data_IF_361591160031
#
_entry.id   IF_361591160031
#
_cell.length_a   1.000
_cell.length_b   1.000
_cell.length_c   1.000
_cell.angle_alpha   90.00
_cell.angle_beta   90.00
_cell.angle_gamma   90.00
#
_symmetry.space_group_name_H-M   'P 1'
#
loop_
_entity.id
_entity.type
_entity.pdbx_description
1 polymer ?
#
# COMPACT_ATOMS: atom_id res chain seq x y z
N UNK A 1 46.87 21.37 -10.91
CA UNK A 1 45.34 20.96 -10.10
C UNK A 1 44.30 20.07 -11.45
N UNK A 2 43.86 19.26 -10.06
CA UNK A 2 43.42 18.29 -10.66
C UNK A 2 42.15 18.23 -9.49
N UNK A 3 41.10 19.02 -9.82
CA UNK A 3 39.87 19.18 -9.39
C UNK A 3 39.36 17.92 -8.87
N UNK A 4 38.92 17.48 -7.91
CA UNK A 4 37.77 16.49 -7.75
C UNK A 4 36.54 16.95 -7.43
N UNK A 5 36.03 16.64 -8.56
CA UNK A 5 34.49 16.72 -8.56
C UNK A 5 33.66 15.26 -7.73
N UNK A 6 33.41 16.20 -6.50
CA UNK A 6 32.31 14.74 -5.50
C UNK A 6 31.00 14.94 -6.05
N UNK A 7 30.41 14.07 -6.83
CA UNK A 7 29.03 13.62 -7.08
C UNK A 7 28.49 13.23 -5.37
N UNK A 8 27.61 14.02 -5.07
CA UNK A 8 26.55 14.18 -4.43
C UNK A 8 25.66 13.35 -4.78
N UNK A 9 25.49 12.05 -4.22
CA UNK A 9 24.41 10.95 -4.68
C UNK A 9 23.39 11.13 -3.39
N UNK A 10 22.16 12.23 -3.93
CA UNK A 10 21.07 12.58 -2.68
C UNK A 10 20.40 11.08 -3.50
N UNK A 11 20.57 9.92 -2.00
CA UNK A 11 19.80 8.85 -1.78
C UNK A 11 18.51 9.69 -0.93
N UNK A 12 17.34 9.90 -2.03
CA UNK A 12 16.21 9.87 -1.94
C UNK A 12 15.69 8.47 -1.32
N UNK A 13 15.79 8.56 0.27
CA UNK A 13 14.79 7.72 0.97
C UNK A 13 13.88 7.18 0.49
N UNK A 14 13.55 5.96 0.28
CA UNK A 14 11.77 6.27 -0.05
C UNK A 14 11.32 6.18 1.68
N UNK A 15 10.09 6.86 1.35
CA UNK A 15 9.65 7.03 2.33
C UNK A 15 8.60 5.67 2.70
N UNK A 16 9.33 5.41 3.37
CA UNK A 16 8.41 3.86 4.14
C UNK A 16 7.08 3.85 3.60
N UNK A 17 6.68 2.65 3.58
CA UNK A 17 5.59 2.05 3.14
C UNK A 17 4.62 2.67 4.41
N UNK A 18 5.13 1.95 5.43
CA UNK A 18 4.19 2.83 6.62
C UNK A 18 3.53 3.81 6.43
N UNK A 19 4.57 4.95 6.31
CA UNK A 19 4.35 6.30 6.57
C UNK A 19 3.45 6.94 4.95
N UNK A 20 2.90 6.21 4.21
CA UNK A 20 1.95 6.63 3.18
C UNK A 20 0.84 6.61 3.75
N UNK A 21 -0.24 7.78 3.55
CA UNK A 21 -1.23 7.94 4.18
C UNK A 21 -1.95 7.20 2.82
N UNK A 22 -2.76 6.27 3.42
CA UNK A 22 -4.24 5.60 2.80
C UNK A 22 -4.59 6.72 1.63
N UNK A 23 -5.06 8.02 1.82
CA UNK A 23 -5.39 8.91 1.22
C UNK A 23 -4.43 9.48 -0.19
N UNK A 24 -3.30 9.12 0.19
CA UNK A 24 -2.41 9.21 -0.34
C UNK A 24 -2.29 8.95 -2.32
N UNK A 25 -1.87 9.53 -3.03
CA UNK A 25 -2.34 8.77 -4.81
C UNK A 25 -1.41 7.32 -4.97
N UNK A 26 -0.17 7.40 -4.04
CA UNK A 26 0.73 6.37 -3.99
C UNK A 26 0.16 5.41 -2.84
N UNK A 27 -0.76 5.19 -1.95
CA UNK A 27 -0.93 4.83 -1.51
C UNK A 27 -1.15 2.75 -1.43
N UNK A 28 -1.62 2.80 -3.15
CA UNK A 28 -1.21 0.75 -3.71
C UNK A 28 0.32 0.59 -3.14
N UNK A 29 0.91 1.34 -3.03
CA UNK A 29 2.47 1.25 -2.48
C UNK A 29 2.68 -0.06 -1.66
N UNK A 30 1.66 0.16 -0.57
CA UNK A 30 1.20 -0.80 1.26
C UNK A 30 0.43 -1.96 0.69
N UNK A 31 0.19 -2.04 -0.70
CA UNK A 31 -0.77 -3.50 -0.54
C UNK A 31 -0.58 -4.53 -0.33
N UNK A 32 0.89 -4.92 -0.66
CA UNK A 32 1.50 -5.87 -0.43
C UNK A 32 1.60 -6.27 1.33
N UNK A 33 2.01 -5.19 1.76
CA UNK A 33 2.48 -5.25 2.95
C UNK A 33 1.21 -5.41 4.10
N UNK A 34 0.20 -5.00 3.84
CA UNK A 34 -1.35 -4.84 3.78
C UNK A 34 -2.10 -5.93 4.35
N UNK A 35 -1.93 -6.57 3.35
CA UNK A 35 -2.78 -8.32 2.72
C UNK A 35 -1.97 -9.30 3.77
N UNK A 36 -0.49 -8.87 3.61
CA UNK A 36 0.40 -9.82 4.33
C UNK A 36 0.61 -9.75 5.91
N UNK A 37 -0.50 -8.47 6.70
CA UNK A 37 -0.27 -8.26 7.65
C UNK A 37 0.43 -7.59 8.73
N UNK A 38 1.63 -6.65 7.93
CA UNK A 38 2.63 -6.17 8.19
C UNK A 38 2.21 -4.39 8.25
N UNK A 39 1.55 -3.74 7.36
CA UNK A 39 0.93 -2.57 7.81
C UNK A 39 -0.44 -2.82 8.44
N UNK A 40 -1.05 -2.38 9.09
CA UNK A 40 -2.75 -2.12 9.44
C UNK A 40 -3.08 -1.31 8.32
N UNK A 41 -4.32 -2.35 8.01
CA UNK A 41 -5.54 -1.51 7.48
C UNK A 41 -5.61 -0.22 8.36
N UNK A 42 -6.42 0.48 7.66
CA UNK A 42 -7.76 1.49 8.34
C UNK A 42 -8.27 0.76 9.53
N UNK A 43 -8.88 1.66 11.07
CA UNK A 43 -9.36 1.43 11.91
C UNK A 43 -11.22 1.29 11.40
N UNK A 44 -11.18 2.53 10.57
CA UNK A 44 -12.56 2.99 10.60
C UNK A 44 -13.02 1.71 9.21
N UNK A 45 -14.10 0.96 9.55
CA UNK A 45 -15.00 0.08 8.67
C UNK A 45 -14.89 0.87 6.99
N UNK A 46 -15.38 1.69 7.26
CA UNK A 46 -15.53 2.34 5.83
C UNK A 46 -13.95 3.05 4.86
N UNK A 47 -12.90 3.39 5.67
CA UNK A 47 -11.39 3.98 5.42
C UNK A 47 -10.67 2.46 4.84
N UNK A 48 -11.42 1.42 5.24
CA UNK A 48 -10.66 -0.13 5.25
C UNK A 48 -10.90 -0.56 4.05
N UNK A 49 -12.44 -0.53 3.95
CA UNK A 49 -12.95 -0.61 2.53
C UNK A 49 -12.82 -0.24 1.42
N UNK A 50 -12.37 1.42 1.33
CA UNK A 50 -11.66 1.86 0.27
C UNK A 50 -10.51 1.66 0.04
N UNK A 51 -9.23 1.44 1.13
CA UNK A 51 -7.78 1.11 1.15
C UNK A 51 -8.16 -0.21 0.39
N UNK A 52 -9.17 -1.11 0.51
CA UNK A 52 -9.01 -2.48 0.32
C UNK A 52 -9.23 -2.67 -1.34
N UNK A 53 -10.52 -1.57 -1.84
CA UNK A 53 -10.75 -1.94 -3.38
C UNK A 53 -9.89 -1.44 -3.82
N UNK A 54 -9.23 0.01 -3.58
CA UNK A 54 -7.97 0.82 -4.17
C UNK A 54 -7.10 -0.39 -4.11
N UNK A 55 -6.52 -1.27 -3.34
CA UNK A 55 -5.79 -2.07 -3.60
C UNK A 55 -6.19 -2.95 -4.57
N UNK A 56 -7.57 -3.78 -4.80
CA UNK A 56 -7.70 -4.50 -5.51
C UNK A 56 -7.93 -4.33 -7.15
N UNK A 57 -8.16 -2.74 -7.52
CA UNK A 57 -8.38 -2.06 -8.77
C UNK A 57 -6.43 -1.71 -9.14
N UNK A 58 -5.76 -1.24 -7.91
CA UNK A 58 -4.70 -0.58 -8.51
C UNK A 58 -2.85 -1.07 -8.49
N UNK A 59 -3.26 -1.99 -7.28
CA UNK A 59 -2.02 -3.34 -7.12
C UNK A 59 -2.06 -4.40 -7.83
N UNK A 60 -0.80 -4.93 -8.95
CA UNK A 60 -1.13 -6.03 -9.32
C UNK A 60 -0.61 -7.16 -8.37
N UNK A 61 -1.60 -7.56 -8.13
CA UNK A 61 -1.49 -8.34 -7.20
C UNK A 61 -1.27 -10.25 -7.61
N UNK A 62 -1.00 -10.85 -7.18
CA UNK A 62 -0.91 -12.45 -7.67
C UNK A 62 -1.92 -12.84 -6.97
N UNK A 63 -2.52 -13.82 -8.10
CA UNK A 63 -3.94 -15.08 -7.45
C UNK A 63 -4.37 -14.69 -6.01
N UNK A 64 -2.57 -15.49 -5.55
CA UNK A 64 -3.32 -15.56 -3.79
C UNK A 64 -3.50 -14.73 -3.15
N UNK A 65 -2.82 -13.24 -3.28
CA UNK A 65 -2.88 -11.93 -2.98
C UNK A 65 -4.33 -11.46 -2.73
N UNK A 66 -4.59 -11.76 -4.24
CA UNK A 66 -5.86 -11.21 -4.33
C UNK A 66 -6.90 -11.81 -3.41
N UNK A 67 -6.85 -13.47 -3.49
CA UNK A 67 -7.73 -14.27 -2.92
C UNK A 67 -7.86 -14.02 -1.74
N UNK A 68 -6.78 -13.72 -0.73
CA UNK A 68 -6.60 -13.08 0.84
C UNK A 68 -7.63 -12.00 0.39
N UNK A 69 -7.18 -11.01 -0.17
CA UNK A 69 -7.82 -9.41 -0.14
C UNK A 69 -9.36 -9.36 -0.07
N UNK A 70 -9.79 -10.48 -1.27
CA UNK A 70 -10.89 -10.49 -1.33
C UNK A 70 -11.48 -11.08 -0.11
N UNK A 71 -11.28 -12.53 0.76
CA UNK A 71 -10.96 -12.60 2.36
C UNK A 71 -11.44 -11.41 3.07
N UNK A 72 -10.49 -10.66 2.99
CA UNK A 72 -10.26 -9.73 4.28
C UNK A 72 -11.36 -8.37 3.65
N UNK A 73 -11.97 -8.28 2.57
CA UNK A 73 -12.80 -7.30 2.17
C UNK A 73 -14.27 -7.72 2.82
N UNK A 74 -14.54 -9.40 2.43
CA UNK A 74 -15.75 -9.57 3.13
C UNK A 74 -15.79 -9.85 4.42
N UNK A 75 -14.75 -10.10 5.46
CA UNK A 75 -15.16 -9.30 6.75
C UNK A 75 -15.36 -8.08 7.20
N UNK A 76 -15.05 -7.25 6.23
CA UNK A 76 -15.48 -5.40 6.77
C UNK A 76 -16.94 -5.34 6.99
N UNK A 77 -17.55 -5.09 7.68
CA UNK A 77 -19.01 -4.46 7.64
C UNK A 77 -19.39 -3.41 6.72
N UNK A 78 -20.56 -3.32 6.11
CA UNK A 78 -20.69 -2.58 4.84
C UNK A 78 -19.67 -2.66 3.79
N UNK A 79 -18.70 -3.44 3.97
CA UNK A 79 -17.66 -3.38 2.48
C UNK A 79 -18.54 -4.48 1.31
N UNK A 80 -18.95 -4.01 0.39
CA UNK A 80 -19.52 -5.48 -0.88
C UNK A 80 -18.50 -6.37 -1.28
N UNK A 81 -18.74 -7.27 -2.52
CA UNK A 81 -17.53 -7.42 -3.12
C UNK A 81 -17.42 -7.16 -4.26
N UNK A 82 -16.12 -6.53 -4.73
CA UNK A 82 -15.44 -5.68 -5.89
C UNK A 82 -15.91 -6.59 -6.91
#
# INVERSE_FOLDING_TARGET
MIGAALIVMAASTPASEVAIRWDAKNAYRKCDGAIDGSIAWPSEPKAACVAMLMCANESPLSAERNRRLIEQIRRVPGCGEP
#
